data_IF_154040438450
#
_entry.id   IF_154040438450
#
_cell.length_a   1.000
_cell.length_b   1.000
_cell.length_c   1.000
_cell.angle_alpha   90.00
_cell.angle_beta   90.00
_cell.angle_gamma   90.00
#
_symmetry.space_group_name_H-M   'P 1'
#
loop_
_entity.id
_entity.type
_entity.pdbx_description
1 polymer ?
#
# COMPACT_ATOMS: atom_id res chain seq x y z
N UNK A 1 -11.16 -13.62 9.47
CA UNK A 1 -11.43 -12.33 8.93
C UNK A 1 -10.89 -12.44 7.44
N UNK A 2 -11.65 -11.73 6.50
CA UNK A 2 -11.72 -11.24 5.03
C UNK A 2 -10.89 -10.08 5.01
N UNK A 3 -9.26 -10.03 5.21
CA UNK A 3 -8.35 -9.08 4.76
C UNK A 3 -8.59 -8.39 4.10
N UNK A 4 -9.92 -8.28 2.88
CA UNK A 4 -10.00 -7.44 2.17
C UNK A 4 -11.03 -6.53 2.51
N UNK A 5 -11.81 -6.91 3.35
CA UNK A 5 -12.75 -5.99 4.25
C UNK A 5 -12.57 -5.11 5.25
N UNK A 6 -12.30 -3.83 4.49
CA UNK A 6 -12.56 -2.54 6.19
C UNK A 6 -13.55 -2.67 6.72
N UNK A 7 -13.51 -2.67 7.94
CA UNK A 7 -14.30 -2.47 8.64
C UNK A 7 -14.09 -1.30 10.06
N UNK A 8 -15.00 -0.67 10.07
CA UNK A 8 -14.23 0.80 11.08
C UNK A 8 -14.32 -0.17 12.66
N UNK A 9 -13.14 0.28 13.07
CA UNK A 9 -12.53 -0.35 14.55
C UNK A 9 -11.77 0.30 14.83
N UNK A 10 -11.33 0.10 16.16
CA UNK A 10 -10.37 0.69 17.04
C UNK A 10 -8.96 0.60 16.56
N UNK A 11 -8.14 0.68 15.76
CA UNK A 11 -6.98 0.35 15.15
C UNK A 11 -6.14 0.70 15.93
N UNK A 12 -5.89 1.57 16.86
CA UNK A 12 -4.85 1.76 17.90
C UNK A 12 -5.24 1.66 19.19
N UNK A 13 -6.15 1.33 19.54
CA UNK A 13 -6.42 0.76 20.99
C UNK A 13 -7.26 2.21 21.76
N UNK A 14 -7.32 3.10 21.70
CA UNK A 14 -7.38 4.38 22.22
C UNK A 14 -8.79 4.56 23.08
N UNK A 15 -9.42 3.63 22.14
CA UNK A 15 -11.53 3.68 22.28
C UNK A 15 -11.74 5.47 21.56
N UNK A 16 -11.58 5.45 20.30
CA UNK A 16 -11.81 6.03 19.51
C UNK A 16 -11.84 4.97 17.94
N UNK A 17 -13.40 4.81 17.47
CA UNK A 17 -13.51 4.29 16.09
C UNK A 17 -13.11 4.46 14.79
N UNK A 18 -12.08 4.13 14.39
CA UNK A 18 -11.36 4.93 13.00
C UNK A 18 -12.62 4.45 11.95
N UNK A 19 -12.49 4.91 10.71
CA UNK A 19 -13.23 4.83 9.90
C UNK A 19 -12.33 4.55 8.14
N UNK A 20 -12.59 3.62 7.28
CA UNK A 20 -12.35 3.26 6.09
C UNK A 20 -12.21 4.39 5.42
N UNK A 21 -11.51 4.90 4.82
CA UNK A 21 -11.53 5.44 3.58
C UNK A 21 -10.68 4.95 2.25
N UNK A 22 -11.40 5.24 0.76
CA UNK A 22 -10.43 5.59 -0.14
C UNK A 22 -10.06 6.53 -0.50
N UNK A 23 -8.27 6.71 -1.03
CA UNK A 23 -8.15 8.24 -0.97
C UNK A 23 -6.93 7.79 -2.40
N UNK A 24 -6.96 8.56 -3.23
CA UNK A 24 -5.80 8.59 -4.66
C UNK A 24 -4.63 9.24 -3.70
N UNK A 25 -3.51 8.47 -4.03
CA UNK A 25 -2.04 8.88 -3.53
C UNK A 25 -1.40 10.12 -4.28
N UNK A 26 -0.80 10.94 -3.65
CA UNK A 26 -0.75 11.91 -4.18
C UNK A 26 0.30 11.71 -5.93
N UNK A 27 -0.10 12.98 -6.26
CA UNK A 27 -0.20 12.54 -7.55
C UNK A 27 -0.67 12.00 -9.06
N UNK A 28 -2.14 11.34 -8.65
CA UNK A 28 -3.10 10.64 -8.86
C UNK A 28 -4.45 11.25 -9.04
N UNK A 29 -4.32 12.30 -8.57
CA UNK A 29 -5.83 13.27 -8.33
C UNK A 29 -6.42 13.43 -9.59
N UNK A 30 -6.00 13.42 -10.74
CA UNK A 30 -6.38 13.63 -12.05
C UNK A 30 -6.82 12.28 -12.52
N UNK A 31 -6.25 11.32 -12.74
CA UNK A 31 -7.01 9.76 -12.66
C UNK A 31 -8.27 9.45 -12.58
N UNK A 32 -8.73 8.54 -14.01
CA UNK A 32 -9.98 8.44 -13.79
C UNK A 32 -10.40 7.22 -12.41
N UNK A 33 -11.00 7.07 -11.78
CA UNK A 33 -11.49 5.74 -10.63
C UNK A 33 -10.90 4.85 -11.31
N UNK A 34 -11.21 4.20 -12.71
CA UNK A 34 -10.92 3.03 -13.13
C UNK A 34 -9.55 2.97 -13.72
N UNK A 35 -9.08 4.32 -13.48
CA UNK A 35 -7.26 3.81 -13.61
C UNK A 35 -5.81 3.87 -12.55
N UNK A 36 -6.80 5.07 -11.70
CA UNK A 36 -6.06 5.33 -10.64
C UNK A 36 -6.00 4.74 -9.64
N UNK A 37 -4.48 3.99 -8.97
CA UNK A 37 -4.60 3.15 -7.96
C UNK A 37 -5.08 3.80 -6.28
N UNK A 38 -5.52 3.25 -5.59
CA UNK A 38 -5.68 3.48 -4.54
C UNK A 38 -5.13 3.32 -3.26
N UNK A 39 -5.21 4.20 -2.43
CA UNK A 39 -4.69 3.39 -0.95
C UNK A 39 -6.16 3.79 0.03
N UNK A 40 -5.96 2.28 1.02
CA UNK A 40 -6.87 3.01 1.52
C UNK A 40 -6.48 3.18 3.70
N UNK A 41 -7.18 3.65 4.07
CA UNK A 41 -6.89 4.63 5.24
C UNK A 41 -7.70 4.61 6.32
N UNK A 42 -6.99 3.95 7.29
CA UNK A 42 -8.24 4.66 8.52
C UNK A 42 -7.93 6.08 9.25
N UNK A 43 -9.08 6.58 9.50
CA UNK A 43 -9.11 7.91 9.10
C UNK A 43 -9.93 8.12 11.05
N UNK A 44 -8.89 8.93 12.05
CA UNK A 44 -9.76 9.48 12.97
C UNK A 44 -10.39 10.59 13.38
N UNK A 45 -11.68 10.40 14.29
CA UNK A 45 -11.85 12.07 14.15
C UNK A 45 -10.86 12.67 15.51
N UNK A 46 -10.44 14.08 14.97
CA UNK A 46 -9.93 14.83 15.87
C UNK A 46 -10.60 15.80 16.76
N UNK A 47 -11.55 16.10 16.59
CA UNK A 47 -12.55 17.49 16.24
C UNK A 47 -12.39 18.42 15.39
N UNK A 48 -13.80 18.82 15.57
CA UNK A 48 -13.65 20.72 14.71
C UNK A 48 -13.93 20.00 13.74
N UNK A 49 -14.57 18.86 12.81
CA UNK A 49 -14.51 18.40 11.65
C UNK A 49 -13.61 17.56 10.91
N UNK A 50 -12.24 17.65 12.01
CA UNK A 50 -11.12 17.52 11.28
C UNK A 50 -10.67 15.55 11.25
N UNK A 51 -10.05 15.15 10.62
CA UNK A 51 -9.66 13.74 10.57
C UNK A 51 -8.26 13.50 10.13
N UNK A 52 -7.94 12.96 10.95
CA UNK A 52 -6.49 12.38 11.04
C UNK A 52 -6.04 11.14 10.81
N UNK A 53 -5.53 10.75 9.19
CA UNK A 53 -5.30 9.44 9.18
C UNK A 53 -4.35 8.57 10.04
N UNK A 54 -4.38 7.36 10.84
CA UNK A 54 -4.01 6.47 11.60
C UNK A 54 -3.23 5.80 11.08
N UNK A 55 -3.27 4.94 10.19
CA UNK A 55 -3.18 3.80 9.14
C UNK A 55 -3.67 3.94 8.12
N UNK A 56 -2.91 3.37 6.73
CA UNK A 56 -2.18 3.43 5.18
C UNK A 56 -1.98 2.12 5.04
N UNK A 57 -2.40 1.73 3.77
CA UNK A 57 -2.69 0.61 3.02
C UNK A 57 -2.64 0.77 1.32
N UNK A 58 -2.04 0.57 0.55
CA UNK A 58 -2.08 0.44 -1.04
C UNK A 58 -2.67 -1.15 -1.30
N UNK A 59 -3.98 -1.04 -1.75
CA UNK A 59 -4.36 -1.97 -2.42
C UNK A 59 -4.53 -2.57 -4.01
N UNK A 60 -3.57 -3.53 -4.21
CA UNK A 60 -3.77 -3.95 -5.89
C UNK A 60 -5.12 -5.28 -5.46
N UNK A 61 -6.22 -4.74 -6.67
CA UNK A 61 -7.16 -5.35 -6.30
C UNK A 61 -6.64 -6.35 -7.54
N UNK A 62 -6.40 -6.15 -8.39
CA UNK A 62 -6.30 -6.77 -9.68
C UNK A 62 -5.33 -7.59 -9.39
N UNK A 63 -4.24 -7.74 -8.58
CA UNK A 63 -3.06 -8.87 -8.69
C UNK A 63 -3.65 -9.28 -7.16
N UNK A 64 -4.15 -8.98 -6.64
CA UNK A 64 -4.63 -9.69 -5.49
C UNK A 64 -3.46 -9.53 -3.87
N UNK A 65 -3.14 -8.66 -3.72
CA UNK A 65 -2.68 -7.94 -2.58
C UNK A 65 -2.25 -6.51 -2.01
N UNK A 66 -2.15 -6.29 -0.77
CA UNK A 66 -1.68 -5.42 -0.50
C UNK A 66 -0.68 -5.16 0.36
N UNK A 67 -0.46 -4.02 0.76
CA UNK A 67 1.14 -3.56 1.15
C UNK A 67 0.56 -2.61 2.61
N UNK A 68 1.04 -2.76 3.54
CA UNK A 68 0.95 -1.66 4.88
C UNK A 68 1.90 -0.82 4.25
N UNK A 69 1.35 0.55 4.97
CA UNK A 69 2.21 1.57 4.58
C UNK A 69 2.50 1.76 6.48
N UNK A 70 4.08 1.66 7.09
CA UNK A 70 4.42 2.08 8.25
C UNK A 70 3.66 3.06 8.51
N UNK A 71 3.52 3.42 10.21
CA UNK A 71 2.37 4.02 10.46
C UNK A 71 3.14 5.91 9.93
N UNK A 72 4.25 5.70 10.33
CA UNK A 72 5.19 7.27 10.18
C UNK A 72 5.59 7.41 9.33
N UNK A 73 5.35 6.58 7.87
CA UNK A 73 4.78 7.07 6.43
C UNK A 73 3.53 7.16 5.91
N UNK A 74 2.78 7.32 6.97
CA UNK A 74 0.86 7.02 6.55
C UNK A 74 0.91 8.56 5.46
N UNK A 75 0.47 9.09 4.21
CA UNK A 75 0.40 10.26 3.59
C UNK A 75 1.91 11.03 2.77
N UNK A 76 3.29 10.16 3.35
CA UNK A 76 4.56 10.34 2.55
C UNK A 76 4.53 9.41 1.84
N UNK A 77 4.52 8.53 1.44
CA UNK A 77 4.05 7.92 -0.31
C UNK A 77 3.11 7.29 -0.82
N UNK A 78 3.51 7.40 -2.26
CA UNK A 78 2.92 7.51 -3.43
C UNK A 78 3.38 6.38 -4.24
N UNK A 79 2.81 6.16 -5.40
CA UNK A 79 2.69 5.03 -6.43
C UNK A 79 3.37 5.26 -7.57
N UNK A 80 4.36 4.48 -8.03
CA UNK A 80 4.36 4.96 -9.80
C UNK A 80 4.70 3.54 -10.23
N UNK A 81 3.65 3.55 -11.69
CA UNK A 81 4.19 1.98 -11.88
C UNK A 81 5.30 1.90 -12.77
N UNK A 82 5.52 1.01 -12.46
CA UNK A 82 7.16 0.33 -13.52
C UNK A 82 6.77 -0.18 -14.57
N UNK A 83 7.84 -0.86 -15.64
CA UNK A 83 7.84 -1.25 -16.40
C UNK A 83 7.45 -3.15 -15.71
N UNK A 84 7.04 -4.09 -16.93
CA UNK A 84 7.16 -5.27 -16.49
C UNK A 84 6.55 -6.15 -15.39
N UNK A 85 5.44 -5.68 -15.08
CA UNK A 85 4.50 -5.81 -13.79
C UNK A 85 5.56 -5.69 -12.40
N UNK A 86 5.80 -4.22 -12.45
CA UNK A 86 6.96 -3.77 -11.47
C UNK A 86 5.95 -2.46 -10.67
N UNK A 87 5.69 -2.75 -9.51
CA UNK A 87 5.49 -1.80 -8.95
C UNK A 87 6.90 -0.42 -7.99
N UNK A 88 6.83 0.66 -8.07
CA UNK A 88 7.58 1.49 -6.94
C UNK A 88 6.54 1.96 -5.94
N UNK A 89 6.96 2.23 -4.45
CA UNK A 89 6.47 2.84 -3.76
C UNK A 89 7.72 4.01 -3.26
N UNK A 90 7.34 5.17 -3.32
CA UNK A 90 7.97 6.30 -3.03
C UNK A 90 7.31 7.43 -2.18
N UNK A 91 8.72 8.23 -1.42
CA UNK A 91 8.53 9.23 -0.83
C UNK A 91 7.63 10.30 -1.48
N UNK A 92 6.67 11.30 -1.33
CA UNK A 92 6.10 12.23 -1.81
C UNK A 92 7.02 13.26 -1.92
N UNK A 93 8.21 13.62 -0.98
CA UNK A 93 8.95 15.05 -1.06
C UNK A 93 10.21 14.96 -1.47
N UNK A 94 10.99 13.53 -2.08
CA UNK A 94 12.58 13.21 -2.37
C UNK A 94 11.77 12.49 -3.89
N UNK A 95 10.95 11.94 -3.98
CA UNK A 95 11.33 11.12 -4.92
C UNK A 95 11.78 9.53 -4.93
N UNK A 96 12.54 9.37 -3.48
CA UNK A 96 13.30 8.03 -3.40
C UNK A 96 12.32 6.94 -3.25
N UNK A 97 13.21 5.98 -3.78
CA UNK A 97 12.34 4.02 -3.93
C UNK A 97 12.41 4.07 -2.13
N UNK A 98 11.31 3.73 -1.69
CA UNK A 98 11.11 2.97 -0.39
C UNK A 98 10.58 1.54 -0.53
N UNK A 99 10.16 1.13 -1.23
CA UNK A 99 9.50 -0.01 -1.73
C UNK A 99 9.66 -0.46 -3.39
N UNK A 100 9.55 -1.38 -3.65
CA UNK A 100 9.83 -2.22 -4.71
C UNK A 100 9.28 -3.40 -5.44
N UNK A 101 8.50 -3.37 -5.65
CA UNK A 101 7.19 -5.09 -5.88
C UNK A 101 7.78 -5.55 -7.16
N UNK A 102 7.40 -6.43 -7.28
CA UNK A 102 7.46 -7.71 -8.76
C UNK A 102 6.50 -8.50 -8.52
N UNK A 103 5.72 -8.84 -9.44
CA UNK A 103 4.88 -9.47 -9.44
C UNK A 103 5.16 -10.99 -10.90
N UNK A 104 5.23 -12.08 -10.32
CA UNK A 104 5.66 -12.98 -11.12
C UNK A 104 4.00 -14.11 -11.76
N UNK A 105 4.25 -14.51 -12.27
CA UNK A 105 3.53 -15.60 -12.90
C UNK A 105 3.74 -16.64 -11.64
N UNK A 106 2.70 -17.51 -11.34
CA UNK A 106 3.03 -19.08 -10.41
C UNK A 106 3.93 -19.75 -11.26
N UNK A 107 3.93 -20.33 -12.47
CA UNK A 107 4.65 -20.81 -13.60
C UNK A 107 5.61 -20.33 -13.92
N UNK A 108 6.46 -18.86 -13.56
CA UNK A 108 7.34 -18.45 -13.97
C UNK A 108 8.09 -18.97 -12.82
N UNK A 109 7.68 -18.63 -11.32
CA UNK A 109 8.04 -18.24 -10.21
C UNK A 109 9.41 -19.13 -9.71
N UNK A 110 9.10 -20.74 -9.96
CA UNK A 110 10.41 -21.60 -9.98
C UNK A 110 11.63 -21.55 -10.18
N UNK A 111 11.93 -20.57 -11.80
CA UNK A 111 12.96 -20.22 -12.61
C UNK A 111 13.43 -18.85 -11.62
N UNK A 112 12.82 -18.12 -11.48
CA UNK A 112 13.25 -16.77 -10.53
C UNK A 112 14.10 -17.04 -9.69
N UNK A 113 15.19 -15.95 -9.71
CA UNK A 113 16.07 -16.35 -8.74
C UNK A 113 16.63 -14.25 -7.83
N UNK A 114 17.03 -14.74 -7.44
CA UNK A 114 17.00 -13.52 -5.94
C UNK A 114 15.87 -12.48 -5.75
N UNK A 115 14.91 -12.91 -5.57
CA UNK A 115 13.70 -12.43 -5.17
C UNK A 115 13.29 -13.15 -3.63
N UNK A 116 13.07 -12.22 -2.81
CA UNK A 116 12.55 -12.52 -1.74
C UNK A 116 10.44 -12.43 -1.92
N UNK A 117 10.15 -13.95 -1.58
CA UNK A 117 8.36 -13.95 -1.32
C UNK A 117 8.07 -12.78 -0.45
N UNK A 118 7.28 -12.37 -0.36
CA UNK A 118 6.24 -11.23 0.45
C UNK A 118 5.06 -12.03 0.32
N UNK A 119 4.34 -12.34 -1.03
CA UNK A 119 3.00 -12.64 -0.68
C UNK A 119 2.89 -13.70 -1.86
N UNK A 120 1.98 -15.09 -1.59
CA UNK A 120 1.90 -15.56 -2.96
C UNK A 120 0.82 -15.84 -2.80
N UNK A 121 -0.45 -15.62 -3.88
CA UNK A 121 -1.55 -15.70 -4.52
C UNK A 121 -1.86 -17.09 -5.17
N UNK A 122 -2.78 -17.59 -5.76
CA UNK A 122 -3.03 -18.57 -6.80
C UNK A 122 -2.56 -18.09 -8.02
N UNK A 123 -2.32 -16.99 -8.84
CA UNK A 123 -2.33 -16.27 -9.52
C UNK A 123 -0.70 -16.21 -9.81
N UNK A 124 -0.24 -15.68 -8.85
CA UNK A 124 0.90 -14.43 -8.61
C UNK A 124 1.47 -15.18 -7.64
N UNK A 125 2.92 -14.75 -7.37
CA UNK A 125 3.83 -14.60 -6.49
C UNK A 125 4.57 -13.29 -6.65
N UNK A 126 4.24 -12.40 -5.31
CA UNK A 126 4.84 -11.37 -4.85
C UNK A 126 5.63 -10.98 -4.46
N UNK A 127 6.71 -10.38 -4.88
CA UNK A 127 8.26 -10.21 -4.48
C UNK A 127 8.49 -8.99 -3.75
N UNK A 128 9.21 -8.63 -2.81
CA UNK A 128 9.72 -7.27 -3.02
C UNK A 128 11.65 -7.61 -3.06
N UNK A 129 12.26 -6.85 -4.02
CA UNK A 129 13.61 -6.36 -4.06
C UNK A 129 14.32 -5.92 -3.29
N UNK A 130 13.73 -5.45 -2.10
CA UNK A 130 14.18 -4.48 -1.10
C UNK A 130 13.24 -3.61 -0.28
N UNK A 131 12.94 -3.55 1.04
CA UNK A 131 12.70 -2.55 1.85
C UNK A 131 13.90 -1.30 2.09
N UNK A 132 13.92 -0.10 1.01
CA UNK A 132 15.22 0.69 0.40
C UNK A 132 15.64 1.28 2.07
N UNK A 133 14.87 1.56 2.97
CA UNK A 133 15.01 1.79 4.08
C UNK A 133 14.19 2.34 5.42
N UNK A 134 14.01 1.35 6.58
CA UNK A 134 13.04 1.59 7.42
C UNK A 134 13.67 3.03 8.02
N UNK A 135 12.85 3.89 8.23
CA UNK A 135 13.15 5.03 8.85
C UNK A 135 13.92 4.85 10.18
N UNK A 136 14.55 5.67 10.68
CA UNK A 136 14.89 5.16 11.73
C UNK A 136 13.92 5.82 13.08
N UNK A 137 13.63 5.04 14.07
CA UNK A 137 12.79 5.70 15.40
C UNK A 137 13.09 7.13 15.88
#
# INVERSE_FOLDING_TARGET
MNEFLLESQDVNGDGIIEFSISVHPKGWEEHSHAEATLFEQYVQWKGNAEFQPIDEKHVNIEQGYFITIPKKLVKEITIQEGSNNTQHLRYTDTDEKWLEVHTFDTRVWPKVKNYEVAVKTNLHVLCSAKIIKIPKA
#
